data_IF_284024606103
#
_entry.id   IF_284024606103
#
_cell.length_a   1.000
_cell.length_b   1.000
_cell.length_c   1.000
_cell.angle_alpha   90.00
_cell.angle_beta   90.00
_cell.angle_gamma   90.00
#
_symmetry.space_group_name_H-M   'P 1'
#
loop_
_entity.id
_entity.type
_entity.pdbx_description
1 polymer ?
#
# COMPACT_ATOMS: atom_id res chain seq x y z
N UNK A 1 15.53 -5.10 0.83
CA UNK A 1 15.46 -6.16 1.76
C UNK A 1 14.82 -6.02 2.84
N UNK A 2 15.14 -4.46 3.38
CA UNK A 2 14.44 -4.06 4.70
C UNK A 2 13.07 -4.31 4.80
N UNK A 3 11.96 -4.16 3.45
CA UNK A 3 10.65 -3.95 3.07
C UNK A 3 10.17 -5.66 3.68
N UNK A 4 11.06 -6.56 2.96
CA UNK A 4 10.47 -8.22 3.27
C UNK A 4 10.96 -8.44 4.25
N UNK A 5 12.06 -8.13 4.91
CA UNK A 5 12.49 -8.54 6.56
C UNK A 5 11.22 -8.35 6.76
N UNK A 6 10.73 -6.75 7.12
CA UNK A 6 9.53 -6.32 7.97
C UNK A 6 8.50 -6.88 7.96
N UNK A 7 7.88 -7.24 6.52
CA UNK A 7 6.35 -7.93 6.04
C UNK A 7 6.92 -9.20 7.20
N UNK A 8 8.01 -10.26 6.94
CA UNK A 8 8.11 -11.75 7.25
C UNK A 8 8.53 -11.48 9.22
N UNK A 9 8.79 -10.50 9.28
CA UNK A 9 8.64 -10.37 11.24
C UNK A 9 7.40 -9.97 11.62
N UNK A 10 6.44 -9.50 10.66
CA UNK A 10 5.32 -9.33 11.39
C UNK A 10 4.11 -10.55 10.71
N UNK A 11 4.70 -11.13 10.26
CA UNK A 11 3.98 -12.74 10.33
C UNK A 11 3.28 -12.80 8.74
N UNK A 12 3.90 -12.10 8.14
CA UNK A 12 3.04 -11.66 6.59
C UNK A 12 4.05 -12.06 6.06
N UNK A 13 3.86 -12.91 4.79
CA UNK A 13 4.38 -13.41 3.36
C UNK A 13 4.54 -12.29 2.43
N UNK A 14 5.78 -11.57 1.85
CA UNK A 14 6.05 -10.52 1.16
C UNK A 14 5.56 -10.99 -0.21
N UNK A 15 4.52 -10.79 -1.16
CA UNK A 15 4.73 -10.53 -2.36
C UNK A 15 5.11 -9.60 -3.26
N UNK A 16 6.41 -9.10 -2.88
CA UNK A 16 7.45 -7.65 -3.60
C UNK A 16 7.70 -7.77 -5.28
N UNK A 17 6.73 -7.24 -5.82
CA UNK A 17 6.98 -7.02 -7.60
C UNK A 17 8.40 -6.41 -8.12
N UNK A 18 9.13 -5.78 -6.90
CA UNK A 18 10.60 -5.32 -7.25
C UNK A 18 11.89 -6.69 -7.24
N UNK A 19 11.03 -8.02 -6.33
CA UNK A 19 12.28 -8.84 -5.89
C UNK A 19 11.77 -10.10 -6.89
N UNK A 20 10.58 -10.04 -6.81
CA UNK A 20 9.97 -11.26 -7.76
C UNK A 20 10.90 -11.43 -9.08
N UNK A 21 11.05 -10.71 -9.74
CA UNK A 21 11.65 -10.82 -11.35
C UNK A 21 12.60 -9.90 -12.09
N UNK A 22 13.12 -9.02 -10.83
CA UNK A 22 13.93 -8.31 -11.40
C UNK A 22 13.58 -6.77 -11.94
N UNK A 23 13.47 -5.56 -12.35
CA UNK A 23 13.09 -4.78 -12.02
C UNK A 23 12.00 -4.08 -13.72
N UNK A 24 11.04 -4.54 -14.09
CA UNK A 24 10.67 -4.61 -15.37
C UNK A 24 11.10 -6.03 -15.89
N UNK A 25 11.76 -7.03 -15.22
CA UNK A 25 11.77 -7.96 -15.83
C UNK A 25 13.35 -7.49 -16.53
N UNK A 26 14.04 -6.89 -16.48
CA UNK A 26 14.80 -6.61 -16.98
C UNK A 26 14.98 -6.03 -18.67
N UNK A 27 13.41 -5.67 -18.89
CA UNK A 27 12.70 -5.13 -20.32
C UNK A 27 13.07 -5.84 -21.28
N UNK A 28 13.46 -7.61 -20.86
CA UNK A 28 13.33 -9.18 -21.57
C UNK A 28 11.73 -8.87 -22.29
N UNK A 29 10.40 -8.47 -21.78
CA UNK A 29 9.30 -8.42 -22.43
C UNK A 29 8.70 -6.87 -22.29
N UNK A 30 7.18 -7.45 -22.58
CA UNK A 30 6.64 -5.74 -22.47
C UNK A 30 6.46 -5.13 -21.04
N UNK A 31 6.90 -4.23 -20.98
CA UNK A 31 6.40 -3.22 -19.57
C UNK A 31 4.98 -3.96 -19.04
N UNK A 32 3.89 -3.84 -20.02
CA UNK A 32 2.42 -3.75 -19.20
C UNK A 32 2.19 -5.55 -19.41
N UNK A 33 3.04 -6.32 -20.03
CA UNK A 33 2.96 -7.53 -19.41
C UNK A 33 3.47 -8.12 -18.10
N UNK A 34 4.29 -6.94 -17.37
CA UNK A 34 4.93 -6.93 -15.96
C UNK A 34 3.96 -6.65 -15.02
N UNK A 35 3.42 -5.20 -15.82
CA UNK A 35 2.34 -4.88 -14.75
C UNK A 35 1.26 -5.45 -14.68
N UNK A 36 0.54 -6.31 -15.49
CA UNK A 36 -0.59 -6.85 -15.58
C UNK A 36 -0.08 -8.18 -14.71
N UNK A 37 1.13 -9.07 -14.32
CA UNK A 37 1.78 -9.46 -13.99
C UNK A 37 1.62 -9.25 -12.07
N UNK A 38 2.08 -8.07 -11.85
CA UNK A 38 2.20 -7.63 -10.51
C UNK A 38 0.85 -7.34 -10.00
N UNK A 39 -0.07 -6.93 -10.95
CA UNK A 39 -1.69 -6.43 -10.55
C UNK A 39 -2.08 -7.99 -10.32
N UNK A 40 -2.43 -9.15 -10.84
CA UNK A 40 -2.58 -10.24 -10.56
C UNK A 40 -1.32 -10.95 -8.93
N UNK A 41 -0.60 -10.27 -9.07
CA UNK A 41 -0.38 -10.54 -7.25
C UNK A 41 -1.23 -9.44 -6.16
N UNK A 42 -1.88 -8.54 -6.43
CA UNK A 42 -2.52 -7.77 -5.66
C UNK A 42 -3.91 -8.58 -5.77
N UNK A 43 -4.95 -9.07 -6.77
CA UNK A 43 -5.70 -9.94 -6.84
C UNK A 43 -5.68 -11.22 -5.84
N UNK A 44 -4.24 -11.55 -5.73
CA UNK A 44 -4.11 -13.04 -4.94
C UNK A 44 -3.77 -12.60 -3.25
N UNK A 45 -2.96 -11.29 -2.72
CA UNK A 45 -2.35 -11.14 -2.15
C UNK A 45 -3.80 -10.78 -0.37
N UNK A 46 -4.14 -11.10 0.66
CA UNK A 46 -4.84 -10.78 1.26
C UNK A 46 -4.92 -9.25 1.60
N UNK A 47 -3.94 -8.29 1.88
CA UNK A 47 -3.61 -7.24 1.83
C UNK A 47 -2.59 -6.26 0.97
N UNK A 48 -2.37 -4.81 0.76
CA UNK A 48 -1.38 -4.16 0.64
C UNK A 48 -0.65 -3.59 1.37
N UNK A 49 0.59 -3.72 1.25
CA UNK A 49 1.33 -3.15 2.16
C UNK A 49 2.17 -2.09 1.46
N UNK A 50 2.26 -0.27 1.60
CA UNK A 50 2.63 0.70 0.76
C UNK A 50 3.49 0.96 1.42
N UNK A 51 5.20 1.42 1.08
CA UNK A 51 6.49 1.73 1.58
C UNK A 51 6.77 3.33 0.89
N UNK A 52 6.60 4.25 1.57
CA UNK A 52 7.39 5.32 1.29
C UNK A 52 6.42 6.16 -0.21
N UNK A 53 6.79 7.49 -0.88
CA UNK A 53 6.21 8.18 -1.09
C UNK A 53 5.37 7.09 -2.41
N UNK A 54 4.14 7.66 -2.27
CA UNK A 54 3.10 7.17 -3.67
C UNK A 54 3.61 7.53 -4.92
N UNK A 55 4.10 6.78 -6.00
CA UNK A 55 3.96 7.24 -7.39
C UNK A 55 2.52 7.10 -8.10
N UNK A 56 2.37 7.10 -9.36
CA UNK A 56 1.07 6.85 -10.28
C UNK A 56 0.85 5.45 -10.35
N UNK A 57 2.12 4.85 -10.41
CA UNK A 57 1.79 3.30 -10.25
C UNK A 57 0.98 2.50 -9.52
N UNK A 58 1.70 3.42 -8.07
CA UNK A 58 1.30 2.83 -6.70
C UNK A 58 -0.23 2.95 -6.69
N UNK A 59 -0.51 4.42 -6.86
CA UNK A 59 -2.09 4.84 -6.80
C UNK A 59 -2.61 3.90 -7.66
N UNK A 60 -2.36 3.81 -8.25
CA UNK A 60 -3.40 2.46 -9.05
C UNK A 60 -3.66 1.11 -8.36
N UNK A 61 -2.25 0.87 -8.36
CA UNK A 61 -1.92 -0.82 -7.52
C UNK A 61 -3.36 -0.83 -6.16
N UNK A 62 -3.37 0.95 -5.27
CA UNK A 62 -3.66 0.91 -4.07
C UNK A 62 -5.36 0.91 -4.60
N UNK A 63 -5.81 1.38 -5.25
CA UNK A 63 -7.25 1.79 -6.01
C UNK A 63 -7.74 0.45 -6.45
N UNK A 64 -6.92 -0.37 -7.05
CA UNK A 64 -7.45 -1.99 -7.27
C UNK A 64 -7.56 -2.61 -6.11
N UNK A 65 -6.31 -2.41 -5.20
CA UNK A 65 -6.76 -3.33 -3.67
C UNK A 65 -7.72 -2.66 -3.26
N UNK A 66 -8.24 -1.55 -2.65
CA UNK A 66 -9.15 -1.15 -2.34
C UNK A 66 -10.56 -1.21 -2.84
N UNK A 67 -10.48 -0.88 -4.19
CA UNK A 67 -11.58 -1.98 -5.08
C UNK A 67 -11.90 -3.15 -4.79
N UNK A 68 -11.08 -4.49 -5.12
CA UNK A 68 -11.39 -5.75 -4.44
C UNK A 68 -11.36 -5.50 -2.61
N UNK A 69 -11.90 -4.66 -1.31
CA UNK A 69 -12.31 -4.70 -0.72
C UNK A 69 -11.00 -5.13 0.00
N UNK A 70 -9.75 -5.66 -0.25
CA UNK A 70 -8.17 -5.45 0.14
C UNK A 70 -7.92 -4.36 1.19
N UNK A 71 -7.18 -4.86 2.55
CA UNK A 71 -6.81 -3.79 3.25
C UNK A 71 -5.43 -3.05 2.71
N UNK A 72 -5.32 -2.30 2.76
CA UNK A 72 -4.03 -1.42 2.75
C UNK A 72 -3.58 -0.63 3.83
N UNK A 73 -2.14 -0.94 3.93
CA UNK A 73 -1.21 -0.21 4.93
C UNK A 73 -0.49 0.69 4.51
N UNK A 74 0.09 1.90 5.04
CA UNK A 74 1.27 2.43 4.90
C UNK A 74 2.00 2.65 5.57
N UNK A 75 3.13 2.58 5.23
CA UNK A 75 4.47 2.78 5.86
C UNK A 75 5.44 3.71 5.71
N UNK A 76 6.63 4.38 6.25
CA UNK A 76 7.57 5.42 5.83
C UNK A 76 8.64 4.90 5.88
N UNK A 77 9.58 4.72 4.79
CA UNK A 77 10.79 3.90 4.39
C UNK A 77 12.04 5.05 4.57
N UNK A 78 13.16 4.19 5.32
CA UNK A 78 14.70 4.67 4.97
C UNK A 78 15.50 4.01 5.23
N UNK A 79 17.02 4.36 5.27
CA UNK A 79 17.80 3.69 5.06
C UNK A 79 18.20 2.54 6.02
N UNK A 80 17.62 2.82 7.31
CA UNK A 80 17.91 1.54 8.56
C UNK A 80 16.26 1.09 8.18
N UNK A 81 15.88 -0.15 9.57
CA UNK A 81 15.04 -0.64 9.26
C UNK A 81 14.11 -0.20 10.68
N UNK A 82 14.51 0.66 11.23
CA UNK A 82 13.87 1.28 12.64
C UNK A 82 13.44 2.29 11.96
N UNK A 83 13.36 2.57 10.79
CA UNK A 83 12.96 4.50 9.43
C UNK A 83 11.82 3.26 9.35
N UNK A 84 11.28 1.68 9.30
CA UNK A 84 9.51 1.69 9.26
C UNK A 84 8.67 1.60 10.09
N UNK A 85 7.96 2.68 9.75
CA UNK A 85 6.99 2.91 11.07
C UNK A 85 5.29 2.98 10.30
N UNK A 86 4.37 2.35 10.84
CA UNK A 86 3.00 2.84 10.72
C UNK A 86 2.42 4.07 10.35
N UNK A 87 2.12 4.48 9.02
CA UNK A 87 1.71 5.73 8.73
C UNK A 87 0.15 5.68 9.08
N UNK A 88 -0.20 7.31 9.33
CA UNK A 88 -1.49 7.95 9.31
C UNK A 88 -1.93 8.36 7.90
N UNK A 89 -3.03 8.69 7.63
CA UNK A 89 -3.44 9.62 6.58
C UNK A 89 -3.01 10.69 5.93
N UNK A 90 -2.53 11.41 7.40
CA UNK A 90 -2.25 13.05 6.90
C UNK A 90 -0.62 12.77 7.13
N UNK A 91 0.04 11.71 6.93
CA UNK A 91 1.08 11.98 7.17
C UNK A 91 1.55 10.53 5.33
N UNK A 92 0.76 10.37 4.97
CA UNK A 92 0.82 9.51 3.60
C UNK A 92 1.82 10.84 2.53
N UNK A 93 2.87 10.33 1.72
CA UNK A 93 3.76 11.72 0.91
C UNK A 93 3.38 10.77 -0.55
N UNK A 94 3.14 11.53 -1.47
CA UNK A 94 3.28 11.30 -2.77
C UNK A 94 4.48 12.32 -3.38
N UNK A 95 4.83 11.00 -4.66
CA UNK A 95 5.52 11.88 -5.87
C UNK A 95 5.16 13.17 -6.80
N UNK A 96 6.04 13.65 -6.73
CA UNK A 96 5.78 15.45 -7.22
C UNK A 96 4.45 15.30 -8.42
N UNK A 97 4.59 14.92 -9.04
CA UNK A 97 3.96 14.13 -10.42
C UNK A 97 2.65 13.74 -10.09
N UNK A 98 2.17 13.57 -8.60
CA UNK A 98 0.74 13.32 -7.94
C UNK A 98 0.60 13.84 -7.20
N UNK A 99 1.00 14.32 -6.37
CA UNK A 99 1.22 15.06 -5.22
C UNK A 99 -0.42 16.03 -5.07
N UNK A 100 -0.72 17.08 -6.45
CA UNK A 100 -1.44 17.65 -6.76
C UNK A 100 -2.19 17.34 -7.50
N UNK A 101 -2.70 16.01 -7.57
CA UNK A 101 -3.21 14.94 -8.63
C UNK A 101 -5.26 15.21 -7.66
N UNK A 102 -6.14 15.09 -8.61
CA UNK A 102 -7.61 14.77 -7.56
C UNK A 102 -7.67 13.06 -6.94
N UNK A 103 -6.45 12.44 -7.70
CA UNK A 103 -6.45 11.14 -7.34
C UNK A 103 -6.01 11.02 -5.95
N UNK A 104 -4.67 11.79 -5.57
CA UNK A 104 -4.21 12.14 -4.32
C UNK A 104 -4.74 12.07 -3.33
N UNK A 105 -5.77 13.13 -3.76
CA UNK A 105 -6.78 14.42 -2.64
C UNK A 105 -7.96 13.59 -2.53
N UNK A 106 -8.69 12.44 -3.32
CA UNK A 106 -9.41 11.16 -3.00
C UNK A 106 -8.74 10.02 -2.60
N UNK A 107 -7.65 10.19 -2.51
CA UNK A 107 -7.26 8.73 -1.68
C UNK A 107 -7.54 9.25 0.29
N UNK A 108 -6.60 10.11 0.16
CA UNK A 108 -6.95 10.82 1.10
C UNK A 108 -7.89 10.93 2.04
N UNK A 109 -9.02 11.93 1.45
CA UNK A 109 -10.60 11.94 1.72
C UNK A 109 -10.90 10.36 2.05
N UNK A 110 -10.74 9.48 1.16
CA UNK A 110 -11.03 7.90 1.80
C UNK A 110 -10.68 6.89 2.60
N UNK A 111 -9.24 7.71 2.79
CA UNK A 111 -8.92 7.03 3.99
C UNK A 111 -8.91 7.51 5.38
N UNK A 112 -9.25 8.56 5.72
CA UNK A 112 -10.11 9.51 6.58
C UNK A 112 -11.05 9.18 6.77
N UNK A 113 -11.68 8.70 5.92
CA UNK A 113 -13.98 8.25 6.03
C UNK A 113 -13.31 6.83 7.15
N UNK A 114 -12.63 5.54 6.07
CA UNK A 114 -12.06 4.89 6.83
C UNK A 114 -11.64 4.60 8.08
N UNK A 115 -10.88 5.29 8.25
CA UNK A 115 -10.68 5.51 9.76
C UNK A 115 -11.41 6.06 11.12
N UNK A 116 -12.42 6.83 10.31
CA UNK A 116 -13.44 7.52 11.51
C UNK A 116 -14.78 6.50 11.60
N UNK A 117 -14.91 5.77 10.83
CA UNK A 117 -15.97 4.66 10.62
C UNK A 117 -15.57 3.42 11.76
N UNK A 118 -14.29 2.87 11.74
CA UNK A 118 -13.83 2.00 12.40
C UNK A 118 -13.48 2.75 13.55
N UNK A 119 -13.31 3.84 14.03
CA UNK A 119 -13.42 4.25 15.63
C UNK A 119 -15.11 4.69 15.82
N UNK A 120 -15.91 4.45 15.31
CA UNK A 120 -17.03 4.50 15.74
C UNK A 120 -17.94 3.32 15.91
N UNK A 121 -17.23 2.39 15.40
CA UNK A 121 -17.62 0.65 15.92
C UNK A 121 -17.04 0.11 17.10
N UNK A 122 -15.96 0.65 17.23
CA UNK A 122 -14.94 0.15 18.91
C UNK A 122 -15.81 0.57 20.09
N UNK A 123 -16.45 1.86 19.74
CA UNK A 123 -17.13 2.62 21.01
C UNK A 123 -18.26 1.49 21.39
N UNK A 124 -19.00 1.17 20.52
CA UNK A 124 -20.41 0.59 20.84
C UNK A 124 -20.11 -0.91 21.28
N UNK A 125 -18.60 -1.06 21.40
CA UNK A 125 -18.36 -2.79 22.37
C UNK A 125 -18.18 -3.07 23.33
N UNK A 126 -18.06 -1.89 24.14
CA UNK A 126 -17.57 -1.27 25.24
C UNK A 126 -18.73 -1.03 26.43
N UNK A 127 -19.87 -0.85 26.12
CA UNK A 127 -20.73 -0.06 26.84
C UNK A 127 -21.92 -1.49 27.11
N UNK A 128 -21.63 -2.96 26.28
CA UNK A 128 -22.53 -4.03 26.59
C UNK A 128 -22.54 -5.26 27.38
N UNK A 129 -21.31 -4.72 28.11
CA UNK A 129 -20.80 -5.61 29.16
C UNK A 129 -20.94 -5.49 30.73
#
# INVERSE_FOLDING_TARGET
MLICKFALLHDAVPINPFTNWGYFLDDLVDRDLVRRANNNMIIRADELWVFGPISNGVLFEIQLAMQLGKAVRFFSVGPRYQDILPLRADAIEFEADVESSKESAALIERLAMQGADRSQATTKTHEDR
#
